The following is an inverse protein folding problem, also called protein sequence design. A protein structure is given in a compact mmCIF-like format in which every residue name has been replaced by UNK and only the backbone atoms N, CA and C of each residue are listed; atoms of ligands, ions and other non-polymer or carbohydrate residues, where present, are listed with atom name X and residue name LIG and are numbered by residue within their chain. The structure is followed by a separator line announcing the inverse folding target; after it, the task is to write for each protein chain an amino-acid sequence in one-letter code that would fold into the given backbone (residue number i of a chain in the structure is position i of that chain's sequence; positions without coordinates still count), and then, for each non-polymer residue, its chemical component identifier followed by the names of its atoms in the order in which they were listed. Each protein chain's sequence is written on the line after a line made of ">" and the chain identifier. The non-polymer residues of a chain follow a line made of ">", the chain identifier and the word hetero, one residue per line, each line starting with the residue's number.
data_IF_686249530973
#
_entry.id   IF_686249530973
#
_cell.length_a   1.000
_cell.length_b   1.000
_cell.length_c   1.000
_cell.angle_alpha   90.00
_cell.angle_beta   90.00
_cell.angle_gamma   90.00
#
_symmetry.space_group_name_H-M   'P 1'
#
loop_
_entity.id
_entity.type
_entity.pdbx_description
1 polymer ?
#
# COMPACT_ATOMS: atom_id res chain seq x y z
N UNK A 1 0.03 3.87 -8.21
CA UNK A 1 -0.38 3.17 -6.84
C UNK A 1 1.13 3.66 -5.67
N UNK A 2 1.19 4.27 -5.10
CA UNK A 2 2.06 4.40 -4.66
C UNK A 2 2.24 4.81 -3.14
N UNK A 3 2.39 3.61 -2.22
CA UNK A 3 1.94 3.75 -0.65
C UNK A 3 2.81 4.60 0.06
N UNK A 4 2.79 5.33 0.76
CA UNK A 4 3.62 6.10 1.46
C UNK A 4 3.00 6.96 2.81
N UNK A 5 3.50 7.64 3.30
CA UNK A 5 3.75 7.73 4.95
C UNK A 5 2.66 9.19 5.22
N UNK A 6 2.85 10.12 4.10
CA UNK A 6 1.94 11.35 4.12
C UNK A 6 2.10 12.17 2.69
N UNK A 7 0.85 12.71 2.57
CA UNK A 7 0.81 13.70 0.67
C UNK A 7 0.70 14.95 1.64
N UNK A 8 1.27 15.28 0.84
CA UNK A 8 1.10 17.16 1.08
C UNK A 8 0.47 17.64 -0.22
N UNK A 9 -0.37 18.75 0.04
CA UNK A 9 -0.86 19.27 -1.40
C UNK A 9 -0.49 20.90 -1.23
N UNK A 10 0.21 21.03 -2.09
CA UNK A 10 0.46 23.02 -2.26
C UNK A 10 -0.42 23.91 -2.26
N UNK A 11 -1.25 24.60 -1.55
CA UNK A 11 -2.46 25.61 -1.41
C UNK A 11 -2.42 26.18 -3.14
N UNK A 12 -1.19 26.59 -3.53
CA UNK A 12 -1.38 27.35 -4.61
C UNK A 12 -0.90 26.99 -5.95
N UNK A 13 -0.01 25.97 -5.80
CA UNK A 13 -0.30 24.80 -7.18
C UNK A 13 -1.35 23.86 -7.53
N UNK A 14 -1.62 23.17 -6.36
CA UNK A 14 -2.71 22.12 -6.51
C UNK A 14 -1.29 20.70 -6.45
N UNK A 15 -0.29 20.93 -6.44
CA UNK A 15 0.45 19.91 -6.81
C UNK A 15 0.67 19.05 -5.24
N UNK A 16 0.78 17.93 -6.18
CA UNK A 16 1.16 16.73 -4.83
C UNK A 16 2.57 16.38 -4.24
N UNK A 17 2.94 16.34 -3.20
CA UNK A 17 4.18 15.76 -2.85
C UNK A 17 4.33 14.45 -2.34
N UNK A 18 4.44 13.74 -1.99
CA UNK A 18 4.75 12.15 -1.22
C UNK A 18 5.80 12.41 -0.37
N UNK A 19 5.60 12.08 0.83
CA UNK A 19 6.57 11.89 2.03
C UNK A 19 6.67 10.38 2.42
N UNK A 20 7.70 9.71 2.05
CA UNK A 20 8.01 8.26 2.66
C UNK A 20 7.47 7.16 1.70
N UNK A 21 7.93 7.24 1.00
CA UNK A 21 7.40 6.26 0.26
C UNK A 21 7.71 4.58 0.82
N UNK A 22 6.40 3.87 0.89
CA UNK A 22 6.73 2.93 1.82
C UNK A 22 6.84 1.54 0.85
N UNK A 23 7.82 0.45 0.61
CA UNK A 23 7.60 -0.63 -0.19
C UNK A 23 7.83 -1.69 1.18
N UNK A 24 8.72 -1.21 2.45
CA UNK A 24 9.14 -2.21 3.48
C UNK A 24 8.67 -1.39 4.81
N UNK A 25 7.95 -2.41 5.99
CA UNK A 25 8.05 -2.17 7.25
C UNK A 25 8.42 -3.61 7.84
N UNK A 26 8.55 -2.98 8.72
CA UNK A 26 9.55 -3.92 10.26
C UNK A 26 9.02 -3.93 11.19
N UNK A 27 8.59 -5.08 12.02
CA UNK A 27 7.86 -5.09 13.31
C UNK A 27 8.42 -6.22 14.34
N UNK A 28 8.55 -5.65 15.51
CA UNK A 28 8.96 -6.45 16.22
C UNK A 28 8.20 -7.24 16.73
N UNK A 29 6.49 -6.96 16.65
CA UNK A 29 5.00 -8.07 17.17
C UNK A 29 4.48 -7.61 16.30
N UNK A 30 3.95 -8.97 16.36
CA UNK A 30 2.61 -9.23 15.00
C UNK A 30 1.57 -9.84 16.19
N UNK A 31 0.46 -9.24 15.56
CA UNK A 31 -0.33 -8.80 14.71
C UNK A 31 0.42 -6.99 14.87
N UNK A 32 0.66 -6.71 13.56
CA UNK A 32 1.17 -5.08 13.75
C UNK A 32 0.31 -4.01 12.46
N UNK A 33 0.18 -2.72 13.72
CA UNK A 33 -0.63 -1.83 13.15
C UNK A 33 -0.19 -0.97 12.88
N UNK A 34 -0.13 -0.50 11.75
CA UNK A 34 0.68 1.03 10.92
C UNK A 34 -0.84 1.80 11.43
N UNK A 35 -0.13 3.16 12.04
CA UNK A 35 -0.81 4.27 12.25
C UNK A 35 -0.67 5.50 10.73
N UNK A 36 -1.50 5.97 10.08
CA UNK A 36 -1.23 7.03 9.21
C UNK A 36 -0.67 6.63 8.19
N UNK A 37 -0.94 5.68 7.26
CA UNK A 37 -1.22 4.93 5.72
C UNK A 37 -1.59 5.03 4.91
N UNK A 38 -0.82 5.89 3.84
CA UNK A 38 -1.84 6.40 2.43
C UNK A 38 -1.18 5.69 1.22
N UNK A 39 -2.12 5.57 0.47
CA UNK A 39 -2.04 4.90 -0.72
C UNK A 39 -2.34 6.09 -2.03
N UNK A 40 -1.89 6.69 -2.60
CA UNK A 40 -2.14 7.60 -4.07
C UNK A 40 -2.31 6.59 -5.08
N UNK A 41 -3.12 6.81 -5.87
CA UNK A 41 -3.28 5.97 -7.02
C UNK A 41 -3.49 7.33 -8.33
N UNK A 42 -3.24 6.83 -9.11
CA UNK A 42 -3.34 7.91 -10.20
C UNK A 42 -3.81 6.51 -11.73
N UNK A 43 -5.27 6.91 -12.09
CA UNK A 43 -5.72 6.62 -13.15
C UNK A 43 -5.79 7.05 -14.19
N UNK A 44 -6.14 6.50 -15.46
CA UNK A 44 -6.07 7.48 -17.00
C UNK A 44 -7.19 6.43 -17.60
N UNK A 45 -7.52 7.39 -19.18
CA UNK A 45 -8.39 6.10 -19.79
C UNK A 45 -9.26 5.77 -19.51
N UNK A 46 -10.34 6.50 -18.50
CA UNK A 46 -11.50 6.41 -17.90
C UNK A 46 -12.62 7.30 -18.36
N UNK A 47 -13.68 7.31 -18.44
CA UNK A 47 -14.82 8.33 -19.26
C UNK A 47 -15.91 7.63 -17.95
N UNK A 48 -16.39 8.75 -17.03
CA UNK A 48 -17.70 9.05 -15.71
C UNK A 48 -17.29 8.12 -14.81
N UNK A 49 -18.31 7.33 -14.19
CA UNK A 49 -18.25 6.98 -12.47
C UNK A 49 -17.42 5.69 -12.45
N UNK A 50 -17.00 5.00 -11.60
CA UNK A 50 -16.37 3.84 -12.06
C UNK A 50 -16.22 2.78 -10.40
N UNK A 51 -17.13 2.13 -10.47
CA UNK A 51 -16.67 1.18 -8.94
C UNK A 51 -15.37 0.93 -8.84
N UNK A 52 -14.71 1.18 -7.93
CA UNK A 52 -13.26 1.13 -7.37
C UNK A 52 -13.04 0.66 -6.22
N UNK A 53 -12.37 -0.53 -6.15
CA UNK A 53 -11.63 -1.38 -4.27
C UNK A 53 -10.55 -1.29 -4.29
N UNK A 54 -9.62 -1.11 -3.33
CA UNK A 54 -8.37 -0.88 -2.90
C UNK A 54 -8.38 -2.37 -1.78
N UNK A 55 -8.22 -3.23 -2.71
CA UNK A 55 -7.67 -4.58 -1.45
C UNK A 55 -5.97 -4.90 -1.38
N UNK A 56 -5.67 -5.46 -0.41
CA UNK A 56 -4.56 -5.71 0.30
C UNK A 56 -4.69 -7.45 0.53
N UNK A 57 -4.12 -8.26 0.37
CA UNK A 57 -4.06 -9.52 0.77
C UNK A 57 -2.26 -10.55 1.01
N UNK A 58 -2.61 -10.92 1.87
CA UNK A 58 -1.20 -11.78 2.16
C UNK A 58 -1.12 -12.78 1.09
N UNK A 59 -0.03 -12.77 0.71
CA UNK A 59 0.33 -13.37 -0.52
C UNK A 59 -0.02 -15.42 0.05
N UNK A 60 0.83 -15.82 0.96
CA UNK A 60 0.90 -16.89 1.32
C UNK A 60 -0.28 -17.43 1.74
N UNK A 61 -0.96 -16.73 2.94
CA UNK A 61 -2.16 -17.13 3.33
C UNK A 61 -3.37 -17.06 2.47
N UNK A 62 -3.57 -15.82 1.82
CA UNK A 62 -4.08 -15.59 0.44
C UNK A 62 -5.35 -15.01 1.55
N UNK A 63 -5.33 -14.56 2.82
CA UNK A 63 -5.95 -13.34 3.76
C UNK A 63 -6.35 -12.33 2.85
N UNK A 64 -7.38 -11.55 2.91
CA UNK A 64 -6.89 -10.57 2.94
C UNK A 64 -7.66 -9.73 3.89
N UNK A 65 -6.47 -8.51 4.29
CA UNK A 65 -6.44 -7.97 5.19
C UNK A 65 -7.68 -6.40 5.07
N UNK A 66 -7.98 -6.08 3.96
CA UNK A 66 -8.32 -4.62 3.63
C UNK A 66 -8.87 -4.75 2.21
N UNK A 67 -10.26 -4.42 2.50
CA UNK A 67 -10.93 -3.93 0.91
C UNK A 67 -11.89 -2.73 1.03
N UNK A 68 -11.23 -1.77 0.69
CA UNK A 68 -12.30 -0.54 0.44
C UNK A 68 -12.92 -0.27 -0.72
N UNK A 69 -13.57 0.29 -0.91
CA UNK A 69 -14.56 1.15 -1.89
C UNK A 69 -14.35 2.54 -1.94
N UNK A 70 -13.74 2.74 -2.99
CA UNK A 70 -13.11 4.20 -3.56
C UNK A 70 -13.60 4.93 -4.71
N UNK A 71 -14.63 5.90 -4.91
CA UNK A 71 -15.01 6.34 -6.30
C UNK A 71 -14.17 6.81 -7.26
N UNK A 72 -14.08 6.79 -8.12
CA UNK A 72 -13.59 7.14 -9.62
C UNK A 72 -14.42 8.03 -10.30
N UNK A 73 -13.95 9.41 -10.65
CA UNK A 73 -14.99 10.60 -11.75
C UNK A 73 -13.82 11.04 -12.76
N UNK A 74 -14.34 10.02 -13.86
CA UNK A 74 -13.70 11.17 -14.80
C UNK A 74 -14.28 11.57 -15.82
N UNK A 75 -14.09 12.89 -16.20
CA UNK A 75 -14.78 14.12 -17.28
C UNK A 75 -14.16 13.75 -18.77
N UNK A 76 -13.38 13.02 -19.10
CA UNK A 76 -12.53 12.75 -20.07
C UNK A 76 -11.33 11.52 -20.16
N UNK A 77 -10.84 11.13 -21.25
CA UNK A 77 -10.24 9.94 -21.51
C UNK A 77 -9.00 10.21 -21.16
N UNK A 78 -8.49 11.06 -21.36
CA UNK A 78 -6.65 11.90 -21.13
C UNK A 78 -6.79 12.30 -19.84
N UNK A 79 -8.11 12.42 -18.85
CA UNK A 79 -7.71 13.03 -18.10
C UNK A 79 -7.21 12.06 -16.84
N UNK A 80 -6.00 12.42 -15.75
CA UNK A 80 -5.65 12.02 -15.08
C UNK A 80 -6.40 12.34 -13.61
N UNK A 81 -6.87 11.18 -13.30
CA UNK A 81 -7.66 10.90 -11.64
C UNK A 81 -7.02 10.34 -10.60
N UNK A 82 -6.70 11.23 -10.10
CA UNK A 82 -5.41 10.91 -8.77
C UNK A 82 -6.58 10.61 -7.37
N UNK A 83 -6.50 9.66 -6.53
CA UNK A 83 -7.49 8.85 -5.70
C UNK A 83 -6.25 8.51 -4.60
N UNK A 84 -6.75 9.41 -3.45
CA UNK A 84 -5.99 9.61 -2.34
C UNK A 84 -6.88 8.70 -0.89
N UNK A 85 -5.86 7.10 -0.52
CA UNK A 85 -7.00 6.61 0.44
C UNK A 85 -6.01 6.29 1.60
N UNK A 86 -6.61 7.28 2.38
CA UNK A 86 -6.16 7.39 3.99
C UNK A 86 -6.51 6.19 4.72
N UNK A 87 -5.58 5.60 5.68
CA UNK A 87 -5.76 4.71 6.34
C UNK A 87 -5.34 4.94 7.74
N UNK A 88 -6.33 5.54 8.58
CA UNK A 88 -6.11 5.55 9.81
C UNK A 88 -5.14 4.77 10.69
N UNK A 89 -5.43 3.42 10.69
CA UNK A 89 -5.05 2.07 11.17
C UNK A 89 -5.38 0.88 9.98
N UNK A 90 -3.80 0.52 9.58
CA UNK A 90 -3.83 -0.73 8.56
C UNK A 90 -3.35 -1.86 9.71
N UNK A 91 -3.89 -2.99 10.08
CA UNK A 91 -3.57 -4.17 10.93
C UNK A 91 -2.96 -5.03 9.90
N UNK A 92 -1.33 -5.56 9.87
CA UNK A 92 -0.86 -6.91 9.17
C UNK A 92 -0.58 -8.08 10.69
N UNK A 93 -1.22 -9.21 10.32
CA UNK A 93 -1.68 -10.18 11.59
C UNK A 93 -0.21 -10.80 11.17
N UNK A 94 0.98 -11.19 10.11
CA UNK A 94 1.42 -12.00 10.08
C UNK A 94 2.72 -11.12 9.10
N UNK A 95 4.05 -11.80 9.35
CA UNK A 95 5.00 -10.96 8.61
C UNK A 95 4.96 -11.84 6.83
N UNK A 96 5.24 -11.50 6.22
CA UNK A 96 5.28 -11.44 4.87
C UNK A 96 5.12 -10.79 3.40
N UNK A 97 4.98 -10.86 2.18
CA UNK A 97 4.74 -9.82 1.25
C UNK A 97 2.73 -9.99 1.44
N UNK A 98 2.37 -8.53 1.31
CA UNK A 98 1.51 -8.28 1.20
C UNK A 98 1.22 -7.66 -0.25
N UNK A 99 -0.06 -8.10 -1.49
CA UNK A 99 -0.27 -7.46 -2.26
C UNK A 99 -1.31 -6.22 -2.14
N UNK A 100 -1.36 -5.04 -2.61
CA UNK A 100 -2.31 -4.13 -2.73
C UNK A 100 -2.62 -4.04 -4.49
N UNK A 101 -4.05 -3.94 -4.65
CA UNK A 101 -4.54 -3.93 -6.26
C UNK A 101 -6.14 -2.97 -5.95
N UNK A 102 -5.83 -2.62 -6.98
CA UNK A 102 -6.79 -1.51 -7.67
C UNK A 102 -7.87 -2.77 -8.44
N UNK A 103 -8.65 -2.73 -7.99
CA UNK A 103 -10.13 -3.15 -8.94
C UNK A 103 -11.05 -2.75 -9.56
N UNK A 104 -11.04 -2.04 -10.76
CA UNK A 104 -12.14 -1.03 -11.32
C UNK A 104 -12.99 -1.85 -12.07
N UNK A 105 -14.34 -2.31 -11.77
CA UNK A 105 -15.21 -2.61 -12.70
C UNK A 105 -14.69 -3.82 -12.26
N UNK A 106 -14.66 -4.63 -11.22
CA UNK A 106 -14.63 -6.03 -11.17
C UNK A 106 -12.97 -6.71 -11.59
N UNK A 107 -12.23 -5.80 -12.36
CA UNK A 107 -11.57 -6.06 -12.83
C UNK A 107 -10.12 -5.75 -12.68
N UNK A 108 -8.72 -6.35 -12.28
CA UNK A 108 -8.02 -5.70 -11.46
C UNK A 108 -6.86 -5.41 -12.65
N UNK A 109 -6.42 -3.75 -12.01
CA UNK A 109 -5.54 -3.45 -13.61
C UNK A 109 -4.37 -2.90 -12.68
N UNK A 110 -4.56 -3.33 -11.60
CA UNK A 110 -3.08 -2.66 -11.06
C UNK A 110 -2.35 -3.45 -9.59
N UNK A 111 -1.12 -3.50 -9.23
CA UNK A 111 -0.52 -4.30 -8.11
C UNK A 111 0.69 -3.46 -8.11
N UNK A 112 0.82 -3.66 -6.59
CA UNK A 112 1.83 -2.71 -5.42
C UNK A 112 2.08 -4.47 -4.44
N UNK A 113 3.20 -4.97 -4.92
CA UNK A 113 3.90 -5.64 -3.45
C UNK A 113 4.33 -4.67 -2.46
N UNK A 114 3.96 -4.78 -0.91
CA UNK A 114 4.44 -4.65 0.32
C UNK A 114 5.54 -5.96 1.51
N UNK A 115 6.37 -5.97 1.37
CA UNK A 115 7.01 -6.69 2.43
C UNK A 115 7.26 -6.04 3.74
N UNK A 116 6.52 -7.03 4.45
CA UNK A 116 6.38 -6.85 6.11
C UNK A 116 7.34 -7.55 6.73
N UNK A 117 8.36 -7.07 7.32
CA UNK A 117 9.08 -8.19 8.21
C UNK A 117 9.52 -8.41 9.88
N UNK A 118 9.34 -9.41 10.35
CA UNK A 118 9.62 -9.81 11.71
C UNK A 118 11.16 -8.93 12.17
N UNK A 119 11.21 -8.49 12.75
CA UNK A 119 12.63 -7.81 13.81
C UNK A 119 13.11 -8.81 14.85
N UNK A 120 12.24 -9.56 14.76
CA UNK A 120 12.85 -10.43 16.10
C UNK A 120 14.31 -10.87 15.77
N UNK A 121 14.88 -10.85 16.64
CA UNK A 121 16.32 -11.35 16.44
C UNK A 121 16.47 -12.76 16.65
N UNK A 122 16.28 -13.46 15.66
CA UNK A 122 17.29 -15.18 16.11
C UNK A 122 18.09 -14.41 16.56
N UNK A 123 18.60 -15.60 17.86
CA UNK A 123 19.72 -15.25 18.51
C UNK A 123 20.79 -15.47 17.29
N UNK A 124 21.54 -14.56 17.73
CA UNK A 124 22.56 -14.74 16.38
C UNK A 124 23.41 -16.19 16.67
N UNK A 125 23.94 -17.70 16.03
CA UNK A 125 24.20 -18.31 16.17
C UNK A 125 26.22 -17.40 16.54
N UNK A 126 27.02 -18.02 17.03
CA UNK A 126 28.19 -17.64 17.24
C UNK A 126 28.78 -17.67 15.76
N UNK A 127 29.31 -16.38 15.90
CA UNK A 127 29.79 -16.57 14.25
C UNK A 127 31.28 -17.39 14.20
N UNK A 128 30.95 -17.62 13.87
CA UNK A 128 31.44 -17.64 13.62
C UNK A 128 31.77 -16.80 12.89
N UNK A 129 31.61 -16.84 12.72
CA UNK A 129 31.95 -16.25 12.41
C UNK A 129 32.14 -16.17 12.34
N UNK A 130 31.93 -16.60 11.75
CA UNK A 130 32.02 -16.23 10.76
C UNK A 130 31.53 -15.88 10.54
N UNK A 131 31.45 -16.06 10.11
CA UNK A 131 31.57 -15.91 9.54
C UNK A 131 31.24 -15.75 9.47
N UNK A 132 31.51 -16.03 8.97
CA UNK A 132 31.97 -16.01 8.98
C UNK A 132 32.27 -15.57 8.61
N UNK A 133 32.28 -15.64 8.40
CA UNK A 133 32.24 -15.42 8.31
C UNK A 133 32.93 -15.41 8.06
#
# INVERSE_FOLDING_TARGET
>A
MIPCENVIEDIRTRKKSIIGIVSRITADVFPFTVQSFNMLISLTGCIGNFPCRLKCVHDDTRQEIMNVACDVKSSAMNEVVEVLVTFKTLKFPLPGTYTFSVVVDGIPIMFRPITVLSRVKKPVPPQEGTMDQ
#
